data_IF_019969557259
#
_entry.id   IF_019969557259
#
_cell.length_a   1.000
_cell.length_b   1.000
_cell.length_c   1.000
_cell.angle_alpha   90.00
_cell.angle_beta   90.00
_cell.angle_gamma   90.00
#
_symmetry.space_group_name_H-M   'P 1'
#
loop_
_entity.id
_entity.type
_entity.pdbx_description
1 polymer ?
#
# COMPACT_ATOMS: atom_id res chain seq x y z
N UNK A 1 15.08 12.75 -13.97
CA UNK A 1 13.74 11.99 -13.88
C UNK A 1 12.60 12.97 -14.48
N UNK A 2 12.56 14.63 -14.08
CA UNK A 2 11.70 14.87 -14.54
C UNK A 2 11.19 14.95 -16.21
N UNK A 3 12.76 15.67 -16.75
CA UNK A 3 12.73 15.90 -18.03
C UNK A 3 12.69 14.51 -19.29
N UNK A 4 12.81 12.89 -18.75
CA UNK A 4 12.52 12.23 -18.97
C UNK A 4 11.04 11.73 -19.28
N UNK A 5 10.29 12.16 -17.96
CA UNK A 5 9.30 11.98 -17.86
C UNK A 5 7.98 12.67 -19.02
N UNK A 6 8.39 14.17 -19.00
CA UNK A 6 7.54 14.92 -19.73
C UNK A 6 7.80 14.29 -21.05
N UNK A 7 9.27 14.02 -21.55
CA UNK A 7 9.96 13.51 -23.00
C UNK A 7 8.70 11.93 -23.48
N UNK A 8 8.79 11.09 -22.44
CA UNK A 8 7.78 9.66 -22.63
C UNK A 8 6.58 10.40 -23.16
N UNK A 9 5.80 10.95 -21.95
CA UNK A 9 4.64 11.73 -22.11
C UNK A 9 3.94 12.56 -23.15
N UNK A 10 4.94 12.89 -23.91
CA UNK A 10 4.80 13.55 -25.26
C UNK A 10 4.22 12.65 -26.71
N UNK A 11 5.33 11.78 -26.38
CA UNK A 11 5.17 10.38 -27.48
C UNK A 11 4.06 9.79 -27.26
N UNK A 12 3.98 8.81 -26.07
CA UNK A 12 2.37 8.21 -25.18
C UNK A 12 1.91 8.75 -24.30
N UNK A 13 0.65 8.95 -24.17
CA UNK A 13 0.53 9.61 -22.91
C UNK A 13 -0.20 8.47 -22.35
N UNK A 14 0.55 7.54 -21.46
CA UNK A 14 0.60 6.42 -20.25
C UNK A 14 1.15 7.03 -19.18
N UNK A 15 -0.10 6.27 -18.04
CA UNK A 15 0.53 6.24 -16.75
C UNK A 15 1.57 5.95 -16.55
N UNK A 16 2.68 6.70 -15.87
CA UNK A 16 4.05 6.15 -15.09
C UNK A 16 4.17 6.26 -13.47
N UNK A 17 4.83 5.70 -13.17
CA UNK A 17 5.10 5.58 -12.28
C UNK A 17 6.77 5.06 -11.52
N UNK A 18 7.26 5.53 -9.81
CA UNK A 18 8.19 4.94 -9.91
C UNK A 18 8.38 4.66 -8.18
N UNK A 19 8.34 3.45 -8.39
CA UNK A 19 8.55 2.10 -7.63
C UNK A 19 9.98 2.77 -6.48
N UNK A 20 9.59 2.57 -4.98
CA UNK A 20 10.57 3.13 -4.11
C UNK A 20 11.01 2.13 -2.93
N UNK A 21 12.06 1.96 -2.32
CA UNK A 21 12.26 1.22 -1.25
C UNK A 21 11.86 2.41 -0.01
N UNK A 22 11.15 1.87 0.54
CA UNK A 22 10.34 2.68 1.59
C UNK A 22 11.29 2.69 3.14
N UNK A 23 11.33 4.00 4.10
CA UNK A 23 11.70 4.16 5.24
C UNK A 23 11.33 3.14 5.83
N UNK A 24 12.62 2.70 7.29
CA UNK A 24 11.71 1.88 8.56
C UNK A 24 10.92 2.80 9.45
N UNK A 25 9.55 2.28 10.02
CA UNK A 25 9.04 3.08 10.21
C UNK A 25 8.97 2.55 11.85
N UNK A 26 9.89 2.54 12.65
CA UNK A 26 10.12 1.81 14.14
C UNK A 26 9.70 0.42 14.66
N UNK A 27 9.87 0.82 15.74
CA UNK A 27 9.57 -0.36 16.41
C UNK A 27 7.72 -0.47 17.51
N UNK A 28 7.15 1.04 16.96
CA UNK A 28 6.15 1.73 17.36
C UNK A 28 5.45 2.24 16.39
N UNK A 29 5.33 1.42 14.63
CA UNK A 29 4.52 1.30 13.92
C UNK A 29 3.30 0.50 14.23
N UNK A 30 1.77 0.66 14.30
CA UNK A 30 1.06 0.25 14.52
C UNK A 30 0.87 -1.28 13.22
N UNK A 31 1.81 -0.84 12.90
CA UNK A 31 1.84 -2.75 11.53
C UNK A 31 3.51 -3.21 11.69
N UNK A 32 3.02 -4.82 12.07
CA UNK A 32 4.25 -6.06 11.74
C UNK A 32 4.99 -5.91 10.34
N UNK A 33 4.66 -5.03 9.34
CA UNK A 33 5.26 -5.14 7.99
C UNK A 33 7.15 -4.59 8.19
N UNK A 34 7.89 -5.88 7.80
CA UNK A 34 8.89 -5.28 7.56
C UNK A 34 9.30 -4.23 6.70
N UNK A 35 9.76 -3.24 6.67
CA UNK A 35 10.74 -2.09 6.14
C UNK A 35 12.17 -2.44 5.98
N UNK A 36 12.65 -2.50 4.93
CA UNK A 36 13.60 -2.53 4.93
C UNK A 36 15.30 -1.70 5.19
N UNK A 37 14.55 -0.68 4.65
CA UNK A 37 15.52 0.63 4.77
C UNK A 37 15.80 1.79 6.16
N UNK A 38 16.85 1.20 6.74
CA UNK A 38 16.86 2.18 7.88
C UNK A 38 16.49 3.19 8.43
N UNK A 39 16.36 3.64 9.55
CA UNK A 39 15.92 4.86 10.51
C UNK A 39 16.63 5.72 9.85
N UNK A 40 17.96 6.35 9.43
CA UNK A 40 18.50 7.47 8.92
C UNK A 40 18.88 7.59 7.53
N UNK A 41 19.07 8.79 6.47
CA UNK A 41 19.23 8.81 5.37
C UNK A 41 20.44 8.32 5.05
N UNK A 42 21.11 6.85 4.36
CA UNK A 42 22.40 6.50 3.87
C UNK A 42 21.92 4.75 4.39
N UNK A 43 21.16 4.63 4.90
CA UNK A 43 20.21 3.18 5.42
C UNK A 43 19.72 2.89 4.23
N UNK A 44 18.79 3.94 3.27
CA UNK A 44 18.17 3.79 2.73
C UNK A 44 18.74 4.70 1.62
N UNK A 45 18.04 3.97 0.34
CA UNK A 45 18.33 4.94 -0.80
C UNK A 45 18.10 6.74 -0.32
N UNK A 46 18.73 7.50 -0.20
CA UNK A 46 18.38 8.59 0.01
C UNK A 46 17.82 9.88 -0.89
N UNK A 47 16.89 10.79 -0.55
CA UNK A 47 16.24 11.22 -2.10
C UNK A 47 15.07 10.19 -2.89
N UNK A 48 15.38 8.85 -1.96
CA UNK A 48 14.06 8.19 -1.89
C UNK A 48 12.30 8.44 -2.11
N UNK A 49 12.03 9.79 -2.24
CA UNK A 49 10.35 10.20 -1.78
C UNK A 49 9.68 9.05 -1.07
N UNK A 50 10.76 9.02 0.06
CA UNK A 50 9.94 8.10 1.19
C UNK A 50 8.72 9.15 1.77
N UNK A 51 8.66 8.74 2.89
CA UNK A 51 7.28 10.09 3.76
C UNK A 51 7.44 10.59 4.06
N UNK A 52 8.99 10.82 4.26
CA UNK A 52 9.62 12.40 4.66
C UNK A 52 9.62 13.05 3.54
N UNK A 53 9.77 12.92 2.10
CA UNK A 53 10.25 14.04 1.38
C UNK A 53 8.80 13.67 0.22
N UNK A 54 8.19 13.09 0.11
CA UNK A 54 6.75 13.09 -0.48
C UNK A 54 6.46 14.44 -1.29
N UNK A 55 6.00 15.39 -0.25
CA UNK A 55 6.02 15.98 -0.88
C UNK A 55 6.82 17.40 -2.18
N UNK A 56 7.97 16.91 -1.81
CA UNK A 56 9.08 17.61 -2.85
C UNK A 56 8.88 16.82 -4.07
N UNK A 57 8.59 15.96 -3.80
CA UNK A 57 8.59 14.93 -4.75
C UNK A 57 7.57 15.25 -6.07
N UNK A 58 6.51 15.37 -5.34
CA UNK A 58 5.11 15.94 -6.13
C UNK A 58 5.73 17.68 -7.07
N UNK A 59 6.47 18.32 -6.30
CA UNK A 59 7.00 19.31 -6.73
C UNK A 59 7.87 19.27 -8.13
N UNK A 60 8.79 18.51 -7.93
CA UNK A 60 9.55 18.47 -8.87
C UNK A 60 9.41 17.73 -10.14
N UNK A 61 8.29 16.57 -9.54
CA UNK A 61 7.78 15.55 -10.70
C UNK A 61 6.65 16.02 -11.04
N UNK A 62 5.86 16.75 -11.51
CA UNK A 62 4.58 17.35 -11.29
C UNK A 62 3.96 16.28 -12.52
N UNK A 63 4.41 15.83 -13.46
CA UNK A 63 3.74 15.13 -14.79
C UNK A 63 4.13 13.56 -14.20
N UNK A 64 4.55 13.09 -13.14
CA UNK A 64 4.95 11.60 -12.31
C UNK A 64 3.02 11.04 -11.81
N UNK A 65 2.52 10.35 -12.31
CA UNK A 65 0.94 10.10 -12.04
C UNK A 65 1.30 9.30 -10.29
N UNK A 66 2.17 8.76 -10.38
CA UNK A 66 1.76 7.76 -9.04
C UNK A 66 3.61 7.64 -8.41
N UNK A 67 3.69 7.27 -7.23
CA UNK A 67 5.13 6.76 -6.05
C UNK A 67 4.42 5.65 -5.88
N UNK A 68 4.92 4.51 -6.19
CA UNK A 68 4.54 3.16 -5.41
C UNK A 68 5.28 2.30 -4.40
N UNK A 69 5.24 2.59 -3.35
CA UNK A 69 6.08 1.73 -2.00
C UNK A 69 6.08 0.46 -2.76
N UNK A 70 7.75 0.32 -2.77
CA UNK A 70 8.19 -1.37 -2.91
C UNK A 70 8.46 -1.64 -1.36
N UNK A 71 7.69 -3.20 -0.76
CA UNK A 71 7.32 -2.86 0.34
C UNK A 71 7.68 -4.70 -0.27
N UNK A 72 9.47 -5.00 0.57
CA UNK A 72 9.51 -6.15 1.02
C UNK A 72 9.11 -7.18 2.02
N UNK A 73 8.40 -8.03 1.67
CA UNK A 73 7.24 -9.61 2.18
C UNK A 73 8.32 -10.67 3.00
N UNK A 74 8.09 -10.99 4.20
CA UNK A 74 8.35 -11.53 4.98
C UNK A 74 8.05 -12.89 3.99
N UNK A 75 8.57 -14.20 3.85
CA UNK A 75 8.90 -15.66 3.47
C UNK A 75 7.53 -16.28 3.32
N UNK A 76 6.79 -16.24 4.54
CA UNK A 76 5.70 -17.24 4.76
C UNK A 76 4.12 -16.74 3.92
N UNK A 77 4.86 -15.50 2.89
CA UNK A 77 3.47 -15.10 1.98
C UNK A 77 3.48 -15.85 0.35
N UNK A 78 4.22 -16.43 0.16
CA UNK A 78 4.09 -16.90 -1.23
C UNK A 78 3.67 -17.78 -1.36
N UNK A 79 3.06 -19.03 -0.81
CA UNK A 79 2.17 -19.79 -0.86
C UNK A 79 0.75 -19.22 -0.49
N UNK A 80 0.46 -17.98 0.10
CA UNK A 80 -1.04 -17.40 0.45
C UNK A 80 -0.99 -16.54 -0.82
N UNK A 81 -0.50 -16.09 -1.79
CA UNK A 81 -1.05 -15.27 -2.70
C UNK A 81 -1.86 -15.76 -3.52
N UNK A 82 -2.31 -17.29 -4.43
CA UNK A 82 -2.55 -17.54 -5.18
C UNK A 82 -4.22 -17.62 -5.09
N UNK A 83 -4.26 -17.90 -3.80
CA UNK A 83 -5.71 -17.80 -2.91
C UNK A 83 -6.45 -16.78 -3.53
N UNK A 84 -5.29 -15.57 -2.47
CA UNK A 84 -6.28 -14.57 -2.81
C UNK A 84 -6.77 -13.67 -4.29
N UNK A 85 -5.36 -14.16 -5.01
CA UNK A 85 -5.65 -13.78 -6.25
C UNK A 85 -6.79 -14.08 -7.08
N UNK A 86 -6.92 -15.44 -6.90
CA UNK A 86 -8.19 -16.19 -6.94
C UNK A 86 -9.69 -15.28 -7.11
N UNK A 87 -9.67 -15.64 -5.75
CA UNK A 87 -10.89 -14.65 -5.15
C UNK A 87 -10.76 -13.56 -5.45
N UNK A 88 -10.10 -12.12 -5.77
CA UNK A 88 -10.22 -10.86 -6.44
C UNK A 88 -10.25 -10.83 -7.58
N UNK A 89 -9.73 -11.91 -8.99
CA UNK A 89 -10.24 -11.82 -9.68
C UNK A 89 -11.78 -12.23 -10.17
N UNK A 90 -11.86 -13.27 -9.55
CA UNK A 90 -13.91 -13.43 -9.86
C UNK A 90 -14.27 -12.34 -9.18
N UNK A 91 -14.13 -11.41 -8.10
CA UNK A 91 -14.83 -9.96 -7.90
C UNK A 91 -14.62 -8.88 -8.19
N UNK A 92 -13.67 -8.72 -9.62
CA UNK A 92 -12.50 -7.56 -9.70
C UNK A 92 -13.13 -6.23 -10.53
N UNK A 93 -14.55 -6.78 -11.23
CA UNK A 93 -15.08 -5.32 -11.39
C UNK A 93 -15.78 -4.89 -10.61
N UNK A 94 -16.49 -5.49 -9.05
CA UNK A 94 -17.12 -5.04 -8.18
C UNK A 94 -15.94 -4.10 -7.20
N UNK A 95 -15.21 -4.83 -7.11
CA UNK A 95 -14.16 -4.23 -6.54
C UNK A 95 -13.67 -2.85 -7.14
N UNK A 96 -13.31 -3.18 -8.03
CA UNK A 96 -12.71 -1.79 -8.62
C UNK A 96 -14.02 -0.65 -9.27
N UNK A 97 -15.21 -0.88 -9.40
CA UNK A 97 -16.58 -0.04 -9.43
C UNK A 97 -16.39 0.47 -7.83
N UNK A 98 -16.07 -0.32 -6.77
CA UNK A 98 -16.63 0.53 -5.30
C UNK A 98 -14.99 1.36 -5.08
N UNK A 99 -13.86 1.17 -5.67
CA UNK A 99 -12.47 1.79 -5.34
C UNK A 99 -12.62 3.25 -6.11
N UNK A 100 -13.47 3.67 -6.97
CA UNK A 100 -13.77 4.36 -7.54
C UNK A 100 -14.79 5.84 -6.82
N UNK A 101 -15.11 5.06 -5.92
CA UNK A 101 -16.67 5.82 -5.59
C UNK A 101 -16.28 5.75 -3.97
N UNK A 102 -15.84 6.88 -3.27
CA UNK A 102 -15.34 7.36 -1.82
C UNK A 102 -15.93 6.71 -0.76
N UNK A 103 -15.83 6.27 0.33
CA UNK A 103 -16.54 5.35 1.69
C UNK A 103 -17.29 4.27 0.84
N UNK A 104 -17.11 3.31 -0.23
CA UNK A 104 -17.75 2.42 -0.90
C UNK A 104 -17.10 1.23 -0.72
N UNK A 105 -16.05 1.34 -0.21
CA UNK A 105 -15.24 -0.15 0.67
C UNK A 105 -14.81 0.47 1.34
N UNK A 106 -14.20 -0.90 2.39
CA UNK A 106 -13.07 -0.76 3.59
C UNK A 106 -11.98 -1.63 3.26
N UNK A 107 -10.55 -1.70 3.79
CA UNK A 107 -9.58 -2.87 3.74
C UNK A 107 -9.47 -2.95 5.08
N UNK A 108 -8.92 -4.18 4.75
CA UNK A 108 -8.96 -4.90 6.45
C UNK A 108 -7.60 -5.64 6.36
N UNK A 109 -6.55 -6.64 7.42
CA UNK A 109 -5.90 -7.52 7.45
C UNK A 109 -5.72 -7.66 8.92
N UNK A 110 -5.74 -9.35 8.88
CA UNK A 110 -6.08 -9.46 10.11
C UNK A 110 -4.35 -10.10 10.68
N UNK A 111 -3.76 -9.56 11.72
CA UNK A 111 -2.46 -9.84 11.97
C UNK A 111 -2.41 -11.44 12.22
N UNK A 112 -1.28 -12.38 12.51
CA UNK A 112 -1.21 -13.62 12.84
C UNK A 112 -1.86 -13.56 14.00
N UNK A 113 -2.14 -14.87 14.53
CA UNK A 113 -2.55 -15.30 16.14
C UNK A 113 -0.94 -15.03 17.36
N UNK A 114 -1.05 -14.49 18.30
CA UNK A 114 -0.39 -14.66 19.48
C UNK A 114 0.44 -16.20 19.39
N UNK A 115 1.15 -16.29 19.78
CA UNK A 115 2.07 -17.68 20.02
C UNK A 115 0.96 -18.83 21.42
N UNK A 116 -0.07 -17.98 21.99
CA UNK A 116 -0.83 -18.69 23.32
C UNK A 116 -2.01 -18.72 22.32
N UNK A 117 -2.20 -18.45 21.12
CA UNK A 117 -3.67 -18.83 19.97
C UNK A 117 -4.61 -17.78 20.63
N UNK A 118 -4.32 -16.71 21.20
CA UNK A 118 -5.12 -15.14 21.84
C UNK A 118 -5.40 -14.59 20.11
N UNK A 119 -5.73 -13.83 20.25
CA UNK A 119 -6.72 -13.06 19.07
C UNK A 119 -6.84 -11.44 19.74
N UNK A 120 -5.70 -10.78 19.05
CA UNK A 120 -5.79 -9.32 19.87
C UNK A 120 -6.83 -8.15 18.58
N UNK A 121 -6.89 -8.82 17.57
CA UNK A 121 -7.82 -8.05 16.69
C UNK A 121 -9.20 -7.52 16.98
N UNK A 122 -9.05 -6.23 17.00
CA UNK A 122 -10.18 -5.44 17.05
C UNK A 122 -11.22 -5.67 15.73
N UNK A 123 -12.69 -6.01 16.66
CA UNK A 123 -13.74 -5.62 15.62
C UNK A 123 -13.71 -4.38 14.41
N UNK A 124 -13.89 -4.97 13.41
CA UNK A 124 -14.27 -3.51 12.20
C UNK A 124 -15.79 -3.29 12.27
N UNK A 125 -16.24 -2.19 12.66
CA UNK A 125 -17.82 -2.26 12.65
C UNK A 125 -17.68 -0.73 11.80
N UNK A 126 -18.64 -0.83 10.59
CA UNK A 126 -18.78 -0.73 9.27
C UNK A 126 -20.32 0.10 8.90
N UNK A 127 -20.60 1.22 8.72
CA UNK A 127 -22.23 1.76 8.47
C UNK A 127 -22.02 2.11 7.40
N UNK A 128 -23.37 1.23 6.03
CA UNK A 128 -23.95 1.96 4.93
C UNK A 128 -25.29 1.53 4.49
N UNK A 129 -25.84 2.80 3.70
CA UNK A 129 -27.45 2.60 3.92
C UNK A 129 -28.49 2.60 4.79
N UNK A 130 -27.98 2.61 5.74
CA UNK A 130 -29.28 2.13 7.07
C UNK A 130 -28.62 0.78 7.81
N UNK A 131 -27.68 0.33 7.55
CA UNK A 131 -27.54 -1.35 7.76
C UNK A 131 -25.66 -0.97 8.41
N UNK A 132 -25.88 -1.64 9.59
CA UNK A 132 -24.38 -2.08 10.15
C UNK A 132 -23.55 -3.38 10.05
N UNK A 133 -22.36 -3.51 9.18
CA UNK A 133 -21.82 -4.35 9.22
C UNK A 133 -20.69 -4.51 10.27
N UNK A 134 -20.55 -5.70 11.18
CA UNK A 134 -19.46 -5.67 12.10
C UNK A 134 -18.82 -6.97 11.39
N UNK A 135 -17.26 -7.04 11.15
CA UNK A 135 -16.51 -8.05 10.87
C UNK A 135 -15.86 -8.13 11.78
N UNK A 136 -15.59 -9.85 12.09
CA UNK A 136 -14.37 -10.24 13.40
C UNK A 136 -13.93 -11.37 12.66
N UNK A 137 -12.98 -11.85 13.69
CA UNK A 137 -12.05 -13.25 13.03
C UNK A 137 -12.47 -14.58 13.43
#
# INVERSE_FOLDING_TARGET
MPKEIDTGKKEYFIPLYVERLQNYVGLDGDNDFSVVGGGHPGDYPSGAGNSTVLDVRQKVAPSLDFVMPDVTLDDGLQNRLPKHYGFLKSVSRLALDAQTRLGSSIGLCFDELAADGTDSSKSVIQKWGGYEITIER
#
